data_IF_503683502632
#
_entry.id   IF_503683502632
#
_cell.length_a   1.000
_cell.length_b   1.000
_cell.length_c   1.000
_cell.angle_alpha   90.00
_cell.angle_beta   90.00
_cell.angle_gamma   90.00
#
_symmetry.space_group_name_H-M   'P 1'
#
loop_
_entity.id
_entity.type
_entity.pdbx_description
1 polymer ?
#
# COMPACT_ATOMS: atom_id res chain seq x y z
N UNK A 1 -10.45 -4.10 24.24
CA UNK A 1 -11.73 -3.94 24.87
C UNK A 1 -11.88 -4.21 26.36
N UNK A 2 -11.49 -2.91 26.67
CA UNK A 2 -10.94 -2.93 28.39
C UNK A 2 -12.53 -3.60 28.84
N UNK A 3 -12.58 -4.25 30.23
CA UNK A 3 -13.92 -5.19 30.39
C UNK A 3 -13.92 -4.05 31.41
N UNK A 4 -14.68 -4.03 31.29
CA UNK A 4 -15.90 -2.39 32.56
C UNK A 4 -15.94 -3.32 33.81
N UNK A 5 -14.71 -3.49 34.85
CA UNK A 5 -14.93 -4.62 35.53
C UNK A 5 -14.63 -3.26 36.63
N UNK A 6 -15.64 -2.96 37.79
CA UNK A 6 -15.73 -2.51 38.83
C UNK A 6 -14.24 -2.53 39.89
N UNK A 7 -14.10 -1.21 40.19
CA UNK A 7 -13.06 -1.62 41.50
C UNK A 7 -13.87 -1.13 42.52
N UNK A 8 -13.54 -1.97 43.58
CA UNK A 8 -14.32 -1.18 45.16
C UNK A 8 -13.88 -0.20 45.55
N UNK A 9 -14.21 0.98 45.60
CA UNK A 9 -13.40 2.36 46.26
C UNK A 9 -13.46 2.37 47.47
N UNK A 10 -13.39 1.00 48.37
CA UNK A 10 -12.97 0.87 49.87
C UNK A 10 -12.09 0.89 50.08
N UNK A 11 -11.32 0.56 49.39
CA UNK A 11 -9.65 0.29 49.30
C UNK A 11 -8.90 1.43 49.41
N UNK A 12 -9.46 2.70 48.79
CA UNK A 12 -9.23 4.36 48.99
C UNK A 12 -8.46 4.71 50.21
N UNK A 13 -10.00 3.70 51.24
CA UNK A 13 -9.76 4.61 52.46
C UNK A 13 -8.72 4.21 53.38
N UNK A 14 -7.83 3.01 53.31
CA UNK A 14 -6.41 2.88 53.35
C UNK A 14 -5.42 3.82 52.72
N UNK A 15 -5.74 5.19 52.19
CA UNK A 15 -5.14 5.59 51.27
C UNK A 15 -3.89 5.23 50.45
N UNK A 16 -4.32 4.13 49.54
CA UNK A 16 -4.32 3.44 48.93
C UNK A 16 -4.53 4.41 47.37
N UNK A 17 -3.15 4.34 46.38
CA UNK A 17 -3.05 4.64 45.30
C UNK A 17 -3.76 3.37 44.04
N UNK A 18 -3.97 3.93 42.87
CA UNK A 18 -4.70 3.04 41.78
C UNK A 18 -3.64 3.50 40.85
N UNK A 19 -2.55 2.42 40.18
CA UNK A 19 -2.09 3.12 38.70
C UNK A 19 -2.16 2.14 37.48
N UNK A 20 -2.76 2.84 36.42
CA UNK A 20 -2.98 1.91 35.34
C UNK A 20 -2.08 2.35 34.84
N UNK A 21 -1.39 1.08 34.04
CA UNK A 21 -0.10 1.49 33.61
C UNK A 21 0.19 0.70 31.75
N UNK A 22 0.57 1.45 31.10
CA UNK A 22 0.36 1.38 29.67
C UNK A 22 1.72 1.80 29.14
N UNK A 23 2.23 0.84 29.00
CA UNK A 23 4.04 0.83 28.09
C UNK A 23 3.78 1.75 26.73
N UNK A 24 2.90 1.16 26.06
CA UNK A 24 2.59 1.75 24.88
C UNK A 24 2.81 3.34 24.62
N UNK A 25 2.03 4.25 25.47
CA UNK A 25 2.45 5.79 25.68
C UNK A 25 3.74 5.98 25.68
N UNK A 26 4.48 5.30 26.34
CA UNK A 26 5.77 5.29 26.49
C UNK A 26 6.53 5.66 25.15
N UNK A 27 6.15 4.89 24.45
CA UNK A 27 6.66 4.94 22.83
C UNK A 27 6.81 6.10 21.94
N UNK A 28 5.79 7.06 22.61
CA UNK A 28 5.48 8.14 21.92
C UNK A 28 6.84 9.55 22.50
N UNK A 29 7.25 10.40 22.00
CA UNK A 29 8.30 10.72 22.20
C UNK A 29 7.89 11.74 23.96
N UNK A 30 8.18 11.41 25.07
CA UNK A 30 8.06 11.97 26.40
C UNK A 30 9.07 12.01 26.98
N UNK A 31 9.11 13.20 28.07
CA UNK A 31 10.20 12.83 28.97
C UNK A 31 10.10 11.49 29.65
N UNK A 32 9.22 10.72 30.47
CA UNK A 32 9.21 9.69 31.09
C UNK A 32 9.86 8.11 29.82
N UNK A 33 10.20 9.04 28.92
CA UNK A 33 10.74 7.28 28.21
C UNK A 33 12.09 7.75 28.20
N UNK A 34 12.75 9.02 28.54
CA UNK A 34 14.15 9.21 28.76
C UNK A 34 14.51 8.72 29.81
N UNK A 35 13.99 9.47 31.06
CA UNK A 35 13.78 8.43 32.54
C UNK A 35 14.14 6.89 32.21
N UNK A 36 13.12 6.36 31.79
CA UNK A 36 13.04 5.11 31.88
C UNK A 36 14.24 4.23 31.06
N UNK A 37 14.55 4.78 30.54
CA UNK A 37 15.64 4.15 29.19
C UNK A 37 17.20 4.48 29.94
N UNK A 38 17.22 6.02 31.03
CA UNK A 38 18.33 5.79 31.72
C UNK A 38 18.24 5.13 32.88
N UNK A 39 17.38 4.78 33.59
CA UNK A 39 16.92 3.69 34.72
C UNK A 39 17.32 2.42 34.19
N UNK A 40 16.64 2.15 32.65
CA UNK A 40 16.91 0.65 32.30
C UNK A 40 18.56 0.81 32.34
N UNK A 41 19.17 1.50 31.69
CA UNK A 41 20.70 1.33 31.52
C UNK A 41 21.48 1.06 32.47
N UNK A 42 21.11 2.06 33.74
CA UNK A 42 21.77 2.04 34.70
C UNK A 42 21.68 0.73 35.55
N UNK A 43 20.29 0.08 35.44
CA UNK A 43 20.40 -1.29 35.70
C UNK A 43 20.49 -2.69 35.03
N UNK A 44 21.41 -2.44 34.19
CA UNK A 44 21.77 -3.30 33.29
C UNK A 44 23.36 -2.69 33.93
N UNK A 45 24.12 -2.16 33.96
CA UNK A 45 24.78 -1.96 34.32
C UNK A 45 25.68 -2.23 35.88
N UNK A 46 24.59 -1.83 36.24
CA UNK A 46 24.83 -2.58 38.06
C UNK A 46 24.39 -3.93 38.57
N UNK A 47 23.79 -4.63 36.98
CA UNK A 47 23.79 -6.30 37.01
C UNK A 47 22.10 -6.34 37.73
N UNK A 48 21.38 -5.49 37.87
CA UNK A 48 19.95 -5.92 38.32
C UNK A 48 19.17 -6.82 37.02
N UNK A 49 19.12 -5.67 36.12
CA UNK A 49 18.70 -6.13 35.13
C UNK A 49 19.73 -7.64 34.10
N UNK A 50 18.83 -9.03 34.24
CA UNK A 50 19.67 -10.12 33.89
C UNK A 50 18.95 -10.08 32.61
N UNK A 51 19.43 -11.21 31.51
CA UNK A 51 18.60 -11.89 30.67
C UNK A 51 17.75 -12.84 31.47
N UNK A 52 16.28 -12.83 31.02
CA UNK A 52 15.73 -14.10 31.33
C UNK A 52 15.85 -15.60 30.52
N UNK A 53 15.65 -16.59 31.07
CA UNK A 53 15.40 -17.74 30.40
C UNK A 53 15.10 -17.86 29.12
N UNK A 54 15.37 -18.50 27.68
CA UNK A 54 14.87 -17.97 26.80
C UNK A 54 14.78 -19.51 25.80
N UNK A 55 13.37 -19.78 25.69
CA UNK A 55 13.32 -20.41 24.87
C UNK A 55 13.11 -20.51 22.98
N UNK A 56 14.09 -20.67 22.37
CA UNK A 56 14.44 -20.46 21.29
C UNK A 56 13.54 -21.26 20.09
N UNK A 57 13.04 -20.32 19.17
CA UNK A 57 12.43 -21.23 17.80
C UNK A 57 13.07 -21.07 16.72
N UNK A 58 13.14 -21.53 15.90
CA UNK A 58 13.78 -21.28 14.86
C UNK A 58 12.42 -20.65 13.61
N UNK A 59 13.15 -20.09 12.67
CA UNK A 59 12.17 -19.32 11.63
C UNK A 59 11.04 -20.93 10.95
N UNK A 60 11.45 -22.32 11.10
CA UNK A 60 10.47 -22.74 10.41
C UNK A 60 9.42 -23.34 10.99
N UNK A 61 10.27 -23.29 12.67
CA UNK A 61 8.91 -23.18 13.90
C UNK A 61 8.36 -22.41 14.11
N UNK A 62 8.42 -21.18 13.50
CA UNK A 62 7.67 -19.98 13.96
C UNK A 62 6.08 -20.60 14.22
N UNK A 63 5.17 -21.28 13.88
CA UNK A 63 4.04 -21.72 14.27
C UNK A 63 4.30 -22.48 15.99
N UNK A 64 4.62 -23.54 15.67
CA UNK A 64 5.33 -24.64 17.37
C UNK A 64 5.29 -22.96 18.20
N UNK A 65 6.25 -21.84 17.84
CA UNK A 65 6.66 -20.95 18.87
C UNK A 65 5.19 -20.38 19.44
N UNK A 66 4.61 -19.64 18.85
CA UNK A 66 3.31 -19.10 19.14
C UNK A 66 2.26 -20.36 19.68
N UNK A 67 2.14 -21.33 19.57
CA UNK A 67 1.87 -22.52 20.19
C UNK A 67 1.92 -22.71 20.93
N UNK A 68 3.15 -22.67 21.32
CA UNK A 68 3.97 -23.04 22.72
C UNK A 68 3.79 -21.53 23.76
N UNK A 69 3.67 -20.95 23.29
CA UNK A 69 3.58 -19.57 24.07
C UNK A 69 1.90 -19.57 24.46
N UNK A 70 0.90 -19.55 23.77
CA UNK A 70 -0.44 -20.16 24.18
C UNK A 70 -0.68 -20.70 24.99
N UNK A 71 0.04 -22.13 25.29
CA UNK A 71 0.13 -23.10 25.95
C UNK A 71 0.01 -22.71 27.87
N UNK A 72 0.92 -21.75 28.24
CA UNK A 72 1.75 -20.90 29.06
C UNK A 72 2.54 -21.96 30.03
N UNK A 73 3.21 -22.52 29.82
CA UNK A 73 4.15 -23.54 30.08
C UNK A 73 5.56 -23.21 29.43
N UNK A 74 5.45 -21.72 29.24
CA UNK A 74 6.98 -21.55 29.36
C UNK A 74 7.50 -20.42 30.42
N UNK A 75 9.03 -20.85 30.23
CA UNK A 75 9.65 -19.95 31.48
C UNK A 75 10.52 -18.61 31.06
N UNK A 76 10.34 -17.87 31.19
CA UNK A 76 11.24 -16.49 30.76
C UNK A 76 10.55 -16.16 29.12
N UNK A 77 11.25 -16.00 28.53
CA UNK A 77 11.12 -15.07 27.21
C UNK A 77 10.67 -16.08 25.63
N UNK A 78 9.97 -16.17 24.74
CA UNK A 78 9.99 -16.92 23.87
C UNK A 78 10.97 -16.33 22.65
N UNK A 79 11.79 -16.76 22.01
CA UNK A 79 12.16 -16.16 21.04
C UNK A 79 12.37 -16.80 19.86
N UNK A 80 12.00 -16.17 18.56
CA UNK A 80 12.38 -15.97 17.40
C UNK A 80 13.77 -15.89 16.81
N UNK A 81 14.24 -17.04 16.37
CA UNK A 81 15.59 -16.61 15.78
C UNK A 81 15.83 -16.68 14.19
N UNK A 82 15.63 -15.55 13.87
CA UNK A 82 15.93 -15.30 12.27
C UNK A 82 17.56 -15.46 11.69
N UNK A 83 18.53 -15.17 12.42
CA UNK A 83 19.93 -15.44 12.16
C UNK A 83 20.83 -15.72 13.42
N UNK A 84 21.61 -16.72 12.93
CA UNK A 84 22.61 -16.92 13.64
C UNK A 84 23.69 -15.72 14.18
N UNK A 85 23.74 -15.91 15.15
CA UNK A 85 25.13 -14.49 15.71
C UNK A 85 25.65 -14.98 15.05
N UNK A 86 26.57 -13.89 14.65
CA UNK A 86 28.25 -14.32 13.83
C UNK A 86 29.29 -14.20 14.76
N UNK A 87 30.45 -14.63 14.29
CA UNK A 87 31.33 -15.38 15.33
C UNK A 87 32.29 -13.97 15.97
N UNK A 88 32.09 -12.51 15.57
CA UNK A 88 32.45 -11.45 16.33
C UNK A 88 31.50 -10.50 16.32
N UNK A 89 31.49 -10.02 17.79
CA UNK A 89 30.00 -9.20 17.92
C UNK A 89 29.86 -7.56 17.22
N UNK A 90 31.35 -7.11 16.50
CA UNK A 90 30.87 -6.12 15.63
C UNK A 90 31.54 -6.63 13.86
N UNK A 91 30.96 -7.18 13.50
CA UNK A 91 31.46 -7.24 11.87
C UNK A 91 30.20 -6.65 10.85
N UNK A 92 30.60 -6.81 9.73
CA UNK A 92 29.63 -6.69 8.52
C UNK A 92 28.42 -7.83 8.77
N UNK A 93 27.69 -7.87 8.86
CA UNK A 93 26.39 -8.85 8.58
C UNK A 93 26.37 -9.98 6.86
N UNK A 94 26.81 -11.15 7.04
CA UNK A 94 26.33 -11.94 6.00
C UNK A 94 24.99 -11.78 5.18
N UNK A 95 24.96 -11.68 4.01
CA UNK A 95 23.57 -11.61 3.03
C UNK A 95 23.05 -12.65 3.22
N UNK A 96 21.88 -12.85 4.14
CA UNK A 96 21.06 -14.30 3.57
C UNK A 96 19.82 -13.85 3.28
N UNK A 97 19.76 -14.95 2.45
CA UNK A 97 17.84 -15.03 1.81
C UNK A 97 17.24 -15.62 2.34
N UNK A 98 15.81 -15.08 2.30
CA UNK A 98 15.15 -16.50 3.17
C UNK A 98 13.54 -15.82 2.09
N UNK A 99 13.63 -17.23 2.06
CA UNK A 99 12.05 -17.39 1.39
C UNK A 99 10.59 -16.21 1.66
N UNK A 100 9.84 -14.99 1.19
CA UNK A 100 9.33 -14.98 1.68
C UNK A 100 7.97 -14.56 0.57
N UNK A 101 6.84 -14.75 0.86
CA UNK A 101 5.61 -14.34 -0.16
C UNK A 101 5.46 -12.89 -0.75
N UNK A 102 5.81 -12.78 -2.33
CA UNK A 102 5.92 -11.77 -2.70
C UNK A 102 4.66 -10.82 -2.51
N UNK A 103 4.46 -9.55 -1.80
CA UNK A 103 3.58 -8.50 -1.67
C UNK A 103 4.29 -7.35 -2.35
N UNK A 104 3.45 -6.78 -3.55
CA UNK A 104 3.80 -5.54 -3.90
C UNK A 104 3.66 -4.07 -2.72
N UNK A 105 4.41 -3.81 -2.57
CA UNK A 105 4.30 -2.12 -1.87
C UNK A 105 4.69 -1.13 -2.72
N UNK A 106 4.24 0.08 -2.94
CA UNK A 106 4.55 1.36 -3.91
C UNK A 106 5.36 2.31 -3.14
N UNK A 107 6.37 2.64 -3.77
CA UNK A 107 6.98 3.39 -3.16
C UNK A 107 6.81 4.74 -2.75
N UNK A 108 6.98 5.64 -1.43
CA UNK A 108 6.13 6.69 -1.37
C UNK A 108 6.85 7.71 -1.93
N UNK A 109 7.83 7.78 -2.28
CA UNK A 109 8.62 8.96 -2.98
C UNK A 109 8.13 8.78 -4.94
N UNK A 110 7.55 8.01 -5.20
CA UNK A 110 7.13 7.87 -6.57
C UNK A 110 5.49 8.23 -6.87
N UNK A 111 5.28 8.56 -7.88
CA UNK A 111 3.90 9.08 -8.65
C UNK A 111 3.29 7.99 -9.52
N UNK A 112 2.09 7.97 -9.44
CA UNK A 112 1.29 6.70 -9.60
C UNK A 112 -0.38 7.45 -10.34
N UNK A 113 -0.39 7.11 -11.62
CA UNK A 113 -0.89 7.72 -12.48
C UNK A 113 -2.14 6.51 -13.49
N UNK A 114 -2.98 6.72 -12.94
CA UNK A 114 -4.82 6.12 -12.70
C UNK A 114 -5.54 6.18 -14.06
N UNK A 115 -5.50 5.95 -15.53
CA UNK A 115 -5.91 6.20 -16.36
C UNK A 115 -7.60 5.78 -16.02
N UNK A 116 -8.99 6.76 -15.85
CA UNK A 116 -10.15 6.32 -15.84
C UNK A 116 -9.84 6.22 -13.92
N UNK A 117 -9.47 6.59 -13.64
CA UNK A 117 -9.19 6.66 -11.83
C UNK A 117 -10.24 6.59 -10.93
N UNK A 118 -11.14 7.75 -12.04
CA UNK A 118 -12.70 8.31 -10.83
C UNK A 118 -13.51 7.18 -11.19
N UNK A 119 -13.23 5.70 -12.06
CA UNK A 119 -14.17 4.87 -12.18
C UNK A 119 -14.35 4.05 -10.74
N UNK A 120 -15.23 3.40 -10.76
CA UNK A 120 -15.75 2.49 -9.39
C UNK A 120 -14.37 1.30 -9.01
N UNK A 121 -13.77 0.98 -10.16
CA UNK A 121 -12.74 -0.08 -9.85
C UNK A 121 -11.43 1.12 -9.89
N UNK A 122 -11.29 2.12 -10.62
CA UNK A 122 -9.96 3.08 -10.42
C UNK A 122 -10.01 3.54 -9.02
N UNK A 123 -11.50 4.01 -7.78
CA UNK A 123 -11.14 4.16 -6.69
C UNK A 123 -10.61 3.57 -5.93
N UNK A 124 -10.95 2.05 -6.28
CA UNK A 124 -10.58 1.12 -5.25
C UNK A 124 -9.26 0.29 -5.09
N UNK A 125 -8.34 0.55 -6.62
CA UNK A 125 -7.06 0.48 -7.25
C UNK A 125 -6.50 1.72 -6.06
N UNK A 126 -6.71 2.82 -6.54
CA UNK A 126 -6.10 3.64 -5.90
C UNK A 126 -6.06 3.44 -4.27
N UNK A 127 -7.63 3.51 -3.54
CA UNK A 127 -7.11 2.85 -2.09
C UNK A 127 -6.22 2.02 -1.80
N UNK A 128 -6.37 1.01 -2.19
CA UNK A 128 -5.29 -0.39 -2.17
C UNK A 128 -3.84 0.10 -2.51
N UNK A 129 -3.32 0.66 -3.28
CA UNK A 129 -2.27 1.29 -3.97
C UNK A 129 -1.56 2.72 -2.65
N UNK A 130 -2.62 3.23 -2.29
CA UNK A 130 -2.39 4.36 -0.97
C UNK A 130 -2.24 3.38 0.10
N UNK A 131 -3.16 1.93 0.73
CA UNK A 131 -2.65 1.15 2.00
C UNK A 131 -1.43 0.45 1.52
N UNK A 132 -0.83 0.68 0.59
CA UNK A 132 0.42 -0.52 -0.04
C UNK A 132 1.60 0.45 -0.17
N UNK A 133 1.26 1.86 0.40
CA UNK A 133 2.60 2.74 0.87
C UNK A 133 2.29 4.29 -0.48
N UNK A 134 1.40 4.12 -1.37
CA UNK A 134 1.38 5.22 -2.58
C UNK A 134 1.12 6.67 -1.77
N UNK A 135 2.11 7.74 -2.13
CA UNK A 135 1.56 8.86 -1.32
C UNK A 135 1.38 10.19 -2.62
N UNK A 136 1.82 9.67 -3.87
CA UNK A 136 1.32 10.70 -4.82
C UNK A 136 0.42 9.87 -5.59
N UNK A 137 -0.55 10.50 -5.84
CA UNK A 137 -1.73 9.98 -7.10
C UNK A 137 -2.28 10.46 -8.14
N UNK A 138 -2.10 10.42 -9.11
CA UNK A 138 -3.15 11.10 -10.32
C UNK A 138 -3.91 10.31 -10.91
N UNK A 139 -5.18 11.00 -10.91
CA UNK A 139 -6.22 10.15 -11.38
C UNK A 139 -6.94 10.84 -12.81
N UNK A 140 -7.03 10.57 -13.67
CA UNK A 140 -7.45 11.15 -14.65
C UNK A 140 -8.69 10.40 -15.17
N UNK A 141 -9.51 11.50 -15.60
CA UNK A 141 -11.00 11.16 -15.89
C UNK A 141 -11.37 12.72 -16.86
N UNK A 142 -11.84 12.44 -17.93
CA UNK A 142 -12.20 13.48 -18.86
C UNK A 142 -12.87 14.42 -18.63
N UNK A 143 -13.70 14.04 -17.39
CA UNK A 143 -14.87 14.52 -16.31
C UNK A 143 -14.59 15.30 -15.22
N UNK A 144 -13.36 15.14 -14.79
CA UNK A 144 -13.39 14.94 -13.74
C UNK A 144 -14.30 14.37 -12.18
N UNK A 145 -14.38 15.25 -10.82
CA UNK A 145 -15.04 14.49 -10.51
C UNK A 145 -16.38 14.49 -10.82
N UNK A 146 -17.79 13.92 -10.67
CA UNK A 146 -19.27 14.14 -10.47
C UNK A 146 -20.07 14.02 -9.54
N UNK A 147 -19.77 12.80 -9.00
CA UNK A 147 -20.48 11.61 -7.64
C UNK A 147 -19.92 12.03 -5.91
N UNK A 148 -20.74 12.31 -5.51
CA UNK A 148 -20.36 12.39 -4.42
C UNK A 148 -19.63 11.35 -3.62
N UNK A 149 -19.45 10.23 -3.73
CA UNK A 149 -18.53 8.73 -3.37
C UNK A 149 -17.05 9.53 -4.19
N UNK A 150 -17.12 9.85 -5.38
CA UNK A 150 -15.73 10.11 -5.74
C UNK A 150 -15.09 11.65 -5.14
N UNK A 151 -16.42 12.36 -4.60
CA UNK A 151 -15.05 13.81 -3.72
C UNK A 151 -15.05 13.02 -2.48
N UNK A 152 -16.11 12.47 -1.78
CA UNK A 152 -15.44 11.83 -0.05
C UNK A 152 -14.30 10.81 -0.02
N UNK A 153 -14.06 10.11 -1.78
CA UNK A 153 -12.56 9.49 -0.75
C UNK A 153 -11.72 10.42 -1.26
N UNK A 154 -11.41 11.09 -2.34
CA UNK A 154 -10.77 12.04 -2.64
C UNK A 154 -9.93 12.72 -1.68
N UNK A 155 -11.06 13.34 -0.67
CA UNK A 155 -11.14 14.25 0.45
C UNK A 155 -10.58 13.55 1.77
N UNK A 156 -10.71 12.22 2.06
CA UNK A 156 -10.14 11.28 2.76
C UNK A 156 -8.91 11.26 2.85
N UNK A 157 -8.33 10.34 1.66
CA UNK A 157 -6.91 10.60 0.62
C UNK A 157 -6.17 11.70 1.16
N UNK A 158 -6.59 12.89 1.10
CA UNK A 158 -5.96 14.08 1.08
C UNK A 158 -6.06 14.55 2.69
N UNK A 159 -6.83 14.03 3.52
CA UNK A 159 -7.14 14.48 4.93
C UNK A 159 -5.69 13.46 5.64
N UNK A 160 -5.67 12.40 4.79
CA UNK A 160 -4.69 11.35 5.30
C UNK A 160 -3.25 11.47 4.57
N UNK A 161 -3.05 13.00 4.56
CA UNK A 161 -1.81 13.72 3.86
C UNK A 161 -1.44 12.97 2.30
N UNK A 162 -2.21 12.44 2.11
CA UNK A 162 -2.17 11.65 0.49
C UNK A 162 -2.26 12.83 -0.73
N UNK A 163 -1.03 13.03 -1.24
CA UNK A 163 -1.14 14.45 -2.68
C UNK A 163 -2.12 13.40 -4.10
N UNK A 164 -3.39 13.84 -4.17
CA UNK A 164 -4.37 13.61 -5.18
C UNK A 164 -3.99 14.47 -6.25
N UNK A 165 -4.19 14.27 -7.17
CA UNK A 165 -4.32 15.30 -8.14
C UNK A 165 -5.21 14.82 -9.02
N UNK A 166 -6.23 15.26 -9.66
CA UNK A 166 -7.03 15.10 -10.82
C UNK A 166 -6.94 15.56 -11.74
N UNK A 167 -6.62 14.93 -12.80
CA UNK A 167 -6.38 15.45 -14.57
C UNK A 167 -7.36 14.99 -15.12
N UNK A 168 -8.12 16.12 -16.37
CA UNK A 168 -9.13 15.93 -17.52
C UNK A 168 -8.24 15.68 -18.69
N UNK A 169 -7.00 15.40 -18.36
CA UNK A 169 -5.76 15.44 -20.06
C UNK A 169 -6.48 14.24 -20.76
N UNK A 170 -6.72 14.54 -22.03
CA UNK A 170 -7.53 13.94 -23.04
C UNK A 170 -6.08 12.66 -23.50
N UNK A 171 -5.93 11.31 -23.02
CA UNK A 171 -4.89 10.30 -23.47
C UNK A 171 -5.03 10.01 -24.74
N UNK A 172 -5.94 10.51 -25.69
CA UNK A 172 -5.93 9.66 -26.83
C UNK A 172 -4.94 10.70 -27.76
N UNK A 173 -4.70 11.59 -27.22
CA UNK A 173 -3.56 12.48 -27.61
C UNK A 173 -2.01 12.45 -27.37
N UNK A 174 -1.02 12.24 -27.95
CA UNK A 174 -0.04 12.21 -27.35
C UNK A 174 0.46 13.59 -26.72
N UNK A 175 0.34 14.66 -27.15
CA UNK A 175 0.28 15.76 -26.42
C UNK A 175 -0.34 15.74 -24.97
N UNK A 176 -1.00 15.79 -24.87
CA UNK A 176 -1.60 15.83 -23.39
C UNK A 176 -1.12 14.51 -22.64
N UNK A 177 -0.85 13.11 -22.90
CA UNK A 177 0.02 12.36 -22.44
C UNK A 177 0.97 12.87 -21.89
N UNK A 178 1.71 13.55 -22.84
CA UNK A 178 2.79 14.15 -22.59
C UNK A 178 2.90 14.99 -21.29
N UNK A 179 2.23 16.12 -21.78
CA UNK A 179 1.69 17.17 -20.17
C UNK A 179 1.42 16.37 -19.63
N UNK A 180 0.34 15.62 -19.10
CA UNK A 180 0.34 14.62 -18.12
C UNK A 180 1.58 14.05 -17.35
N UNK A 181 2.38 13.45 -18.02
CA UNK A 181 3.56 13.08 -17.77
C UNK A 181 4.71 13.47 -17.06
N UNK A 182 4.96 14.51 -17.57
CA UNK A 182 5.52 15.57 -17.04
C UNK A 182 5.24 16.67 -15.29
N UNK A 183 3.78 16.26 -15.84
CA UNK A 183 3.10 16.70 -14.45
C UNK A 183 3.21 15.94 -13.63
N UNK A 184 2.95 14.59 -13.83
CA UNK A 184 3.42 13.76 -12.71
C UNK A 184 4.51 13.66 -12.37
N UNK A 185 5.69 13.74 -13.11
CA UNK A 185 7.59 13.74 -12.47
C UNK A 185 7.60 15.27 -12.20
N UNK A 186 6.78 16.06 -12.37
CA UNK A 186 6.99 17.37 -11.21
C UNK A 186 6.16 17.13 -9.80
N UNK A 187 5.68 16.25 -9.69
CA UNK A 187 4.69 15.56 -8.19
C UNK A 187 6.23 14.67 -7.68
N UNK A 188 6.35 13.69 -8.57
CA UNK A 188 7.30 12.80 -7.99
C UNK A 188 7.37 11.81 -9.20
N UNK A 189 8.68 11.07 -9.10
CA UNK A 189 8.88 10.69 -10.51
C UNK A 189 8.15 9.23 -10.47
N UNK A 190 7.71 9.45 -11.80
CA UNK A 190 6.62 7.91 -12.47
C UNK A 190 6.69 6.79 -11.65
N UNK A 191 6.37 6.22 -11.08
CA UNK A 191 6.39 4.75 -10.32
C UNK A 191 5.45 3.52 -11.54
N UNK A 192 4.23 4.49 -11.69
CA UNK A 192 3.71 3.00 -12.27
C UNK A 192 2.13 4.44 -13.05
N UNK A 193 2.08 2.97 -14.53
CA UNK A 193 0.71 3.85 -15.18
C UNK A 193 -0.08 2.58 -15.07
N UNK A 194 -1.49 2.98 -14.85
CA UNK A 194 -2.46 1.99 -15.00
C UNK A 194 -3.58 2.61 -15.40
N UNK A 195 -3.88 1.78 -17.22
CA UNK A 195 -5.23 2.14 -17.60
C UNK A 195 -6.17 1.49 -17.34
N UNK A 196 -7.63 2.04 -16.58
CA UNK A 196 -8.55 1.73 -16.41
C UNK A 196 -9.60 1.96 -17.13
N UNK A 197 -9.44 2.65 -18.04
CA UNK A 197 -10.39 3.53 -18.80
C UNK A 197 -10.91 2.57 -19.66
N UNK A 198 -12.28 2.65 -19.94
CA UNK A 198 -13.52 1.88 -20.33
C UNK A 198 -14.56 2.53 -21.11
N UNK A 199 -14.44 2.49 -22.52
CA UNK A 199 -15.98 3.06 -23.05
C UNK A 199 -16.79 2.20 -23.48
N UNK A 200 -17.90 1.83 -23.40
CA UNK A 200 -18.81 0.73 -23.91
C UNK A 200 -19.96 1.55 -24.72
N UNK A 201 -19.93 0.68 -25.60
CA UNK A 201 -20.99 0.79 -26.83
C UNK A 201 -21.31 -0.59 -27.40
N UNK A 202 -22.03 -1.46 -26.06
CA UNK A 202 -22.70 -2.91 -26.62
C UNK A 202 -24.14 -2.88 -27.39
N UNK A 203 -23.44 -3.04 -28.81
CA UNK A 203 -25.00 -3.88 -29.30
C UNK A 203 -24.51 -4.83 -30.05
N UNK A 204 -25.57 -5.78 -30.75
CA UNK A 204 -25.54 -7.10 -31.41
C UNK A 204 -24.59 -6.68 -32.78
N UNK A 205 -24.33 -7.47 -33.38
CA UNK A 205 -23.34 -6.91 -34.52
C UNK A 205 -24.27 -6.41 -35.57
N UNK A 206 -25.33 -6.79 -35.82
CA UNK A 206 -26.17 -5.85 -36.75
C UNK A 206 -26.41 -4.62 -36.66
N UNK A 207 -26.35 -3.96 -35.38
CA UNK A 207 -26.91 -2.95 -34.69
C UNK A 207 -25.37 -2.28 -34.36
N UNK A 208 -24.34 -2.48 -34.93
CA UNK A 208 -22.77 -2.02 -34.54
C UNK A 208 -22.48 -0.77 -35.49
N UNK A 209 -22.22 0.46 -35.25
CA UNK A 209 -21.32 1.02 -36.45
C UNK A 209 -19.97 1.10 -36.38
N UNK A 210 -19.24 1.81 -37.31
CA UNK A 210 -17.83 2.17 -37.11
C UNK A 210 -18.07 3.05 -36.13
N UNK A 211 -18.39 3.93 -36.55
CA UNK A 211 -18.25 5.24 -34.90
C UNK A 211 -18.04 4.44 -33.67
N UNK A 212 -18.90 3.14 -33.12
CA UNK A 212 -19.12 2.38 -32.09
C UNK A 212 -17.52 1.77 -31.94
N UNK A 213 -17.14 1.19 -32.87
CA UNK A 213 -15.53 0.80 -32.41
C UNK A 213 -14.16 1.52 -32.10
N UNK A 214 -14.63 2.74 -33.14
CA UNK A 214 -13.41 4.04 -33.04
C UNK A 214 -13.39 4.16 -31.67
N UNK A 215 -14.99 4.22 -31.14
CA UNK A 215 -15.10 4.94 -29.38
C UNK A 215 -14.70 4.02 -28.44
N UNK A 216 -15.11 3.05 -28.68
CA UNK A 216 -14.63 1.94 -27.84
C UNK A 216 -13.06 1.38 -27.82
N UNK A 217 -12.63 1.55 -29.19
CA UNK A 217 -10.70 1.05 -29.33
C UNK A 217 -9.99 2.35 -28.91
N UNK A 218 -10.30 3.65 -28.73
CA UNK A 218 -9.64 4.83 -28.66
C UNK A 218 -9.02 4.76 -26.80
N UNK A 219 -9.60 4.12 -25.76
CA UNK A 219 -9.47 4.78 -24.67
C UNK A 219 -8.78 3.68 -24.50
N UNK A 220 -8.58 2.72 -25.11
CA UNK A 220 -7.63 0.92 -24.49
C UNK A 220 -6.85 1.53 -25.58
N UNK A 221 -6.64 0.78 -27.05
CA UNK A 221 -5.57 1.04 -27.48
C UNK A 221 -4.98 2.31 -28.26
N UNK A 222 -5.07 3.05 -28.16
CA UNK A 222 -4.73 5.06 -28.66
C UNK A 222 -3.53 5.40 -27.39
N UNK A 223 -4.48 4.72 -26.29
CA UNK A 223 -4.49 5.67 -25.03
C UNK A 223 -2.81 4.66 -24.46
N UNK A 224 -3.21 3.44 -24.53
CA UNK A 224 -1.99 2.58 -24.14
C UNK A 224 -0.79 2.53 -25.01
N UNK A 225 -1.04 2.78 -26.59
CA UNK A 225 -0.08 3.44 -27.89
C UNK A 225 0.56 4.63 -27.17
N UNK A 226 -0.16 5.79 -26.86
CA UNK A 226 0.76 7.08 -26.01
C UNK A 226 1.35 7.00 -24.96
N UNK A 227 0.85 6.32 -24.47
CA UNK A 227 1.73 5.81 -23.33
C UNK A 227 2.40 5.09 -23.03
N UNK A 228 2.91 3.97 -23.75
CA UNK A 228 3.76 3.42 -24.35
C UNK A 228 4.97 4.18 -24.79
N UNK A 229 5.03 4.98 -25.34
CA UNK A 229 6.19 5.72 -26.56
C UNK A 229 6.40 6.88 -25.09
N UNK A 230 5.25 7.55 -24.74
CA UNK A 230 5.80 8.70 -23.82
C UNK A 230 6.49 8.27 -22.59
N UNK A 231 5.84 7.05 -21.99
CA UNK A 231 6.82 6.21 -20.87
C UNK A 231 7.98 5.84 -21.07
N UNK A 232 8.39 5.60 -22.32
CA UNK A 232 9.92 4.95 -22.71
C UNK A 232 10.73 6.43 -22.80
N UNK A 233 10.44 7.39 -23.17
CA UNK A 233 11.09 8.26 -23.11
C UNK A 233 11.40 9.35 -21.90
N UNK A 234 9.67 9.21 -21.11
CA UNK A 234 9.96 10.28 -19.68
C UNK A 234 9.80 9.35 -18.55
N UNK A 235 9.60 8.10 -18.33
CA UNK A 235 9.32 7.57 -17.08
C UNK A 235 10.68 6.66 -16.83
N UNK A 236 12.41 6.72 -16.97
CA UNK A 236 13.23 6.02 -16.55
C UNK A 236 13.02 5.05 -15.00
N UNK A 237 11.64 6.14 -14.11
CA UNK A 237 11.75 4.94 -12.73
C UNK A 237 10.35 3.95 -12.65
N UNK A 238 9.58 3.73 -13.97
CA UNK A 238 8.72 3.39 -13.89
C UNK A 238 9.13 1.61 -13.66
N UNK A 239 8.20 1.36 -12.54
CA UNK A 239 7.97 -0.13 -11.92
C UNK A 239 6.94 -1.08 -12.41
N UNK A 240 5.61 -0.27 -12.94
CA UNK A 240 4.14 -1.22 -13.45
C UNK A 240 3.48 -0.14 -14.33
N UNK A 241 3.82 -1.15 -15.51
CA UNK A 241 2.78 -0.79 -16.78
C UNK A 241 1.63 -1.89 -16.74
N UNK A 242 0.46 -1.03 -16.06
CA UNK A 242 -0.38 -2.19 -16.29
C UNK A 242 -1.43 -1.51 -16.95
N UNK A 243 -2.38 -2.70 -17.98
CA UNK A 243 -3.29 -2.29 -18.86
C UNK A 243 -4.57 -2.93 -18.04
N UNK A 244 -5.77 -3.11 -17.93
CA UNK A 244 -6.95 -3.95 -17.65
C UNK A 244 -7.72 -4.22 -18.96
N UNK A 245 -7.81 -5.40 -18.93
CA UNK A 245 -8.62 -6.41 -19.72
C UNK A 245 -9.98 -7.00 -19.16
N UNK A 246 -10.99 -7.38 -20.23
CA UNK A 246 -11.59 -8.40 -19.75
C UNK A 246 -11.70 -10.05 -20.33
N UNK A 247 -12.24 -10.81 -19.68
CA UNK A 247 -12.15 -12.09 -20.03
C UNK A 247 -12.91 -12.44 -21.65
N UNK A 248 -13.91 -10.79 -21.51
CA UNK A 248 -14.61 -11.60 -23.06
C UNK A 248 -13.34 -11.07 -24.04
N UNK A 249 -12.27 -10.83 -24.39
CA UNK A 249 -11.30 -10.57 -25.17
C UNK A 249 -10.99 -11.82 -25.27
N UNK A 250 -11.19 -13.00 -24.76
CA UNK A 250 -10.28 -14.25 -24.32
C UNK A 250 -11.37 -15.25 -25.01
N UNK A 251 -12.58 -15.84 -24.32
CA UNK A 251 -13.43 -15.97 -24.69
C UNK A 251 -14.74 -15.47 -25.76
N UNK A 252 -14.39 -14.40 -26.13
CA UNK A 252 -16.23 -13.38 -26.55
C UNK A 252 -17.02 -13.59 -26.21
N UNK A 253 -17.79 -12.10 -26.03
CA UNK A 253 -19.39 -12.02 -25.46
C UNK A 253 -19.81 -11.66 -27.05
N UNK A 254 -21.13 -12.26 -27.24
CA UNK A 254 -22.10 -11.96 -28.20
C UNK A 254 -22.48 -10.34 -28.52
N UNK A 255 -22.56 -9.78 -27.52
CA UNK A 255 -22.81 -8.05 -27.12
C UNK A 255 -21.68 -7.35 -27.50
N UNK A 256 -20.29 -7.74 -27.38
CA UNK A 256 -19.36 -6.97 -26.56
C UNK A 256 -18.15 -6.48 -27.74
N UNK A 257 -17.84 -5.30 -28.19
CA UNK A 257 -17.06 -5.23 -28.93
C UNK A 257 -15.79 -5.27 -27.93
N UNK A 258 -14.86 -5.81 -28.51
CA UNK A 258 -13.47 -5.91 -27.31
C UNK A 258 -12.51 -6.41 -28.19
N UNK A 259 -11.34 -5.42 -28.54
CA UNK A 259 -10.33 -5.04 -29.55
C UNK A 259 -8.97 -5.48 -28.89
N UNK A 260 -8.20 -6.56 -28.98
CA UNK A 260 -6.94 -6.88 -28.35
C UNK A 260 -5.76 -6.61 -29.76
N UNK A 261 -5.40 -5.14 -29.30
CA UNK A 261 -4.02 -5.66 -30.11
C UNK A 261 -3.06 -4.45 -29.45
N UNK A 262 -2.12 -5.65 -28.63
CA UNK A 262 -1.19 -5.57 -28.01
C UNK A 262 0.19 -6.21 -28.77
N UNK A 263 0.72 -5.53 -29.82
CA UNK A 263 2.27 -5.77 -30.64
C UNK A 263 2.82 -4.54 -29.87
N UNK A 264 3.72 -5.24 -28.67
CA UNK A 264 4.86 -4.62 -28.28
C UNK A 264 6.21 -4.13 -28.72
#
# INVERSE_FOLDING_TARGET
MLNENRIDMSIFLKNTSYHGILLEMLFKDSEYKRETITLMSEGIQNGVVCPLPTTVFSQQSLEQGFRFMTTGKHIGKVLLKIRDEEPQKCMLPMRKTIAAISRTYMYPDKSYVLIGGLGGFGLELANWMITRGARFIVLVSRTGIRTGYQMLRVQQWRNNGIKVIISTADTTTLSDVECLIDDSNRLAPVGGIFNLAVVLRDALFENLHVADFETVISPKVNCTRNLDVISRKSCPSLDHFVVFLSTSCGRGNASLIMVLQVQL
#
